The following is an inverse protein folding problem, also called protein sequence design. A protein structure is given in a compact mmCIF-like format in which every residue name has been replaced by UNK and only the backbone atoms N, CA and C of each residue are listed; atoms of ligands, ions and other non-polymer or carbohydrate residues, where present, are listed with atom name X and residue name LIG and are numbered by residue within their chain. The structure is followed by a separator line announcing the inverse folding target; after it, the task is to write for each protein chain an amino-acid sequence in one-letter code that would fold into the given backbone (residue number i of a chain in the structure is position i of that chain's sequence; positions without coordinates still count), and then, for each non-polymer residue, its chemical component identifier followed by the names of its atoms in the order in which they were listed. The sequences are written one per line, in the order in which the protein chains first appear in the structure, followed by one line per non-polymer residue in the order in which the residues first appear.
data_IF_508352959596
#
_entry.id   IF_508352959596
#
_cell.length_a   1.000
_cell.length_b   1.000
_cell.length_c   1.000
_cell.angle_alpha   90.00
_cell.angle_beta   90.00
_cell.angle_gamma   90.00
#
_symmetry.space_group_name_H-M   'P 1'
#
loop_
_entity.id
_entity.type
_entity.pdbx_description
1 polymer ?
#
# COMPACT_ATOMS: atom_id res chain seq x y z
N UNK A 1 27.35 -5.54 -6.60
CA UNK A 1 27.27 -7.14 -6.63
C UNK A 1 26.62 -7.64 -5.13
N UNK A 2 25.82 -7.74 -5.07
CA UNK A 2 24.83 -8.62 -3.46
C UNK A 2 25.44 -9.62 -3.85
N UNK A 3 26.26 -10.44 -2.74
CA UNK A 3 26.91 -11.66 -2.46
C UNK A 3 25.57 -12.38 -2.06
N UNK A 4 25.52 -13.57 -2.58
CA UNK A 4 24.79 -14.87 -2.14
C UNK A 4 25.31 -15.42 -0.59
N UNK A 5 24.50 -15.53 0.02
CA UNK A 5 24.68 -16.11 1.47
C UNK A 5 23.00 -16.64 1.64
N UNK A 6 23.08 -17.53 2.24
CA UNK A 6 21.63 -18.94 2.78
C UNK A 6 21.58 -18.50 4.04
N UNK A 7 20.47 -18.36 4.44
CA UNK A 7 19.69 -18.93 5.95
C UNK A 7 19.74 -18.35 7.10
N UNK A 8 18.43 -17.75 7.43
CA UNK A 8 17.76 -17.85 8.39
C UNK A 8 18.71 -16.78 9.80
N UNK A 9 18.35 -15.52 9.82
CA UNK A 9 17.60 -15.09 11.45
C UNK A 9 17.15 -13.47 10.68
N UNK A 10 16.04 -13.12 11.37
CA UNK A 10 15.12 -11.68 11.72
C UNK A 10 16.31 -10.92 12.31
N UNK A 11 16.73 -9.77 11.71
CA UNK A 11 17.42 -8.66 12.09
C UNK A 11 18.00 -7.75 11.43
N UNK A 12 17.84 -6.42 11.07
CA UNK A 12 18.50 -5.35 10.75
C UNK A 12 18.47 -5.46 8.96
N UNK A 13 17.60 -4.62 8.19
CA UNK A 13 17.80 -3.86 7.24
C UNK A 13 18.18 -2.71 8.19
N UNK A 14 19.55 -2.25 7.54
CA UNK A 14 19.62 -1.14 7.93
C UNK A 14 19.55 0.09 6.75
N UNK A 15 20.00 1.07 7.25
CA UNK A 15 19.44 2.29 6.35
C UNK A 15 19.55 2.86 4.81
N UNK A 16 20.54 2.00 4.39
CA UNK A 16 21.32 1.47 3.03
C UNK A 16 21.20 -0.11 2.70
N UNK A 17 20.16 -0.30 2.67
CA UNK A 17 19.66 -1.82 1.73
C UNK A 17 18.57 -1.04 1.07
N UNK A 18 17.93 -2.30 -0.33
CA UNK A 18 17.32 -1.96 -1.23
C UNK A 18 15.66 -1.96 -0.42
N UNK A 19 15.39 -2.30 0.70
CA UNK A 19 14.32 -1.70 1.40
C UNK A 19 13.79 -0.76 1.53
N UNK A 20 14.27 -0.07 0.45
CA UNK A 20 13.67 1.36 -0.09
C UNK A 20 12.44 1.17 -0.75
N UNK A 21 11.16 -0.08 -1.03
CA UNK A 21 10.60 -0.65 -0.96
C UNK A 21 9.75 -0.92 0.60
N UNK A 22 10.19 -0.52 1.67
CA UNK A 22 9.67 -0.69 2.86
C UNK A 22 8.85 0.99 2.99
N UNK A 23 9.16 1.51 2.47
CA UNK A 23 7.52 3.38 2.15
C UNK A 23 6.46 2.43 1.56
N UNK A 24 6.65 1.91 0.82
CA UNK A 24 5.43 1.20 -0.08
C UNK A 24 4.24 0.43 0.54
N UNK A 25 4.56 -0.27 1.59
CA UNK A 25 3.66 -1.44 2.54
C UNK A 25 3.19 -0.13 3.84
N UNK A 26 3.57 0.91 4.16
CA UNK A 26 3.07 2.20 5.19
C UNK A 26 2.03 2.85 4.43
N UNK A 27 2.86 3.09 2.93
CA UNK A 27 1.89 3.73 2.37
C UNK A 27 0.60 3.24 1.24
N UNK A 28 0.73 1.99 1.22
CA UNK A 28 -0.40 1.13 1.35
C UNK A 28 -1.64 1.20 2.28
N UNK A 29 -0.90 0.63 3.61
CA UNK A 29 -1.64 0.75 4.77
C UNK A 29 -2.48 1.90 5.19
N UNK A 30 -1.68 3.07 5.01
CA UNK A 30 -2.56 4.85 5.09
C UNK A 30 -3.65 4.81 3.81
N UNK A 31 -3.05 4.14 2.73
CA UNK A 31 -4.50 4.44 1.74
C UNK A 31 -5.76 3.47 2.09
N UNK A 32 -5.32 2.62 2.23
CA UNK A 32 -7.02 1.05 2.73
C UNK A 32 -7.08 1.50 3.98
N UNK A 33 -6.76 1.97 5.10
CA UNK A 33 -7.11 2.59 5.77
C UNK A 33 -8.02 4.03 5.74
N UNK A 34 -7.46 5.21 4.53
CA UNK A 34 -8.40 6.45 4.40
C UNK A 34 -9.62 5.67 3.06
N UNK A 35 -9.73 4.84 3.25
CA UNK A 35 -10.34 4.61 2.01
C UNK A 35 -11.27 3.22 2.49
N UNK A 36 -10.93 3.25 4.07
CA UNK A 36 -11.82 1.92 4.88
C UNK A 36 -11.74 0.67 4.38
N UNK A 37 -10.74 0.23 3.50
CA UNK A 37 -10.65 -1.57 2.69
C UNK A 37 -9.69 -2.32 3.56
N UNK A 38 -9.11 -1.78 4.66
CA UNK A 38 -8.35 -2.48 5.46
C UNK A 38 -8.61 -3.74 5.76
N UNK A 39 -10.14 -4.31 6.31
CA UNK A 39 -10.50 -5.48 7.07
C UNK A 39 -11.07 -6.25 5.61
N UNK A 40 -11.16 -5.62 4.10
CA UNK A 40 -11.43 -6.55 3.20
C UNK A 40 -10.54 -6.84 2.40
N UNK A 41 -9.25 -6.93 2.61
CA UNK A 41 -8.47 -7.64 1.42
C UNK A 41 -7.78 -8.37 2.53
N UNK A 42 -7.59 -9.45 1.70
CA UNK A 42 -7.30 -10.98 1.39
C UNK A 42 -5.51 -10.87 1.92
N UNK A 43 -4.80 -11.77 2.68
CA UNK A 43 -3.36 -11.89 2.78
C UNK A 43 -2.84 -12.01 1.38
N UNK A 44 -3.30 -12.43 0.44
CA UNK A 44 -3.03 -12.72 -1.16
C UNK A 44 -3.43 -11.24 -1.78
N UNK A 45 -4.01 -10.60 -1.25
CA UNK A 45 -4.50 -9.35 -2.21
C UNK A 45 -3.58 -8.19 -1.74
N UNK A 46 -3.29 -8.44 -0.35
CA UNK A 46 -2.22 -7.51 0.35
C UNK A 46 -0.97 -7.62 -0.32
N UNK A 47 -0.38 -9.02 -0.44
CA UNK A 47 0.99 -9.09 -0.93
C UNK A 47 0.47 -8.45 -2.44
N UNK A 48 -0.41 -8.98 -3.10
CA UNK A 48 -0.17 -8.17 -4.80
C UNK A 48 -0.51 -6.86 -4.76
N UNK A 49 -1.18 -6.42 -3.88
CA UNK A 49 -1.75 -4.69 -3.89
C UNK A 49 -0.15 -3.79 -3.25
N UNK A 50 0.61 -4.46 -2.12
CA UNK A 50 1.64 -4.42 -2.00
C UNK A 50 2.62 -4.04 -2.73
N UNK A 51 3.22 -5.06 -4.22
CA UNK A 51 3.99 -5.12 -4.58
C UNK A 51 3.61 -4.06 -6.13
N UNK A 52 1.80 -3.59 -6.23
CA UNK A 52 1.81 -2.57 -7.27
C UNK A 52 2.53 -1.31 -6.63
N UNK A 53 2.45 -1.46 -5.38
CA UNK A 53 2.73 0.19 -4.52
C UNK A 53 4.22 0.50 -4.80
N UNK A 54 5.02 -0.80 -4.61
CA UNK A 54 6.53 -0.94 -5.33
C UNK A 54 6.90 -0.48 -6.41
N UNK A 55 5.77 -0.54 -7.47
CA UNK A 55 5.89 -0.08 -8.53
C UNK A 55 5.26 1.46 -9.15
N UNK A 56 4.53 2.18 -8.02
CA UNK A 56 4.33 3.20 -8.12
C UNK A 56 5.34 4.58 -8.46
N UNK A 57 5.10 5.44 -9.81
CA UNK A 57 6.21 5.86 -10.40
C UNK A 57 5.94 7.43 -9.42
N UNK A 58 4.72 7.64 -9.68
CA UNK A 58 4.32 9.17 -8.66
C UNK A 58 4.07 9.25 -7.16
N UNK A 59 5.20 8.60 -6.50
CA UNK A 59 4.98 8.55 -4.94
C UNK A 59 4.95 9.86 -4.23
N UNK A 60 5.37 10.94 -4.77
CA UNK A 60 5.31 12.58 -3.92
C UNK A 60 4.04 12.54 -4.22
N UNK A 61 3.54 12.67 -5.21
CA UNK A 61 1.83 12.90 -5.57
C UNK A 61 0.95 12.05 -4.87
N UNK A 62 1.36 10.93 -4.65
CA UNK A 62 0.35 9.58 -3.89
C UNK A 62 0.69 10.16 -2.15
N UNK A 63 2.08 10.61 -1.59
CA UNK A 63 2.04 10.99 0.10
C UNK A 63 1.39 12.12 -0.31
N UNK A 64 0.99 13.25 -0.81
CA UNK A 64 0.45 14.39 -0.67
C UNK A 64 -0.98 13.99 -0.86
N UNK A 65 -1.52 13.06 -1.38
CA UNK A 65 -2.78 12.54 -1.54
C UNK A 65 -3.01 12.20 -0.22
N UNK A 66 -2.09 11.58 0.41
CA UNK A 66 -2.44 10.46 1.47
C UNK A 66 -2.70 11.33 3.14
N UNK A 67 -1.90 12.43 2.87
CA UNK A 67 -2.21 13.14 4.12
C UNK A 67 -3.39 13.86 4.53
N UNK A 68 -3.58 14.35 2.47
CA UNK A 68 -5.44 15.03 2.29
C UNK A 68 -6.11 13.95 2.87
N UNK A 69 -6.14 13.16 2.33
CA UNK A 69 -7.05 11.99 2.80
C UNK A 69 -6.67 11.12 4.30
N UNK A 70 -5.71 10.99 4.84
CA UNK A 70 -6.05 11.31 6.82
C UNK A 70 -6.35 12.32 7.29
N UNK A 71 -6.70 13.64 6.81
CA UNK A 71 -7.67 14.75 7.71
C UNK A 71 -8.73 14.06 7.36
N UNK A 72 -9.17 13.85 6.00
CA UNK A 72 -11.03 13.99 5.55
C UNK A 72 -11.45 12.76 4.86
N UNK A 73 -10.94 11.37 5.45
CA UNK A 73 -11.17 10.32 4.25
C UNK A 73 -11.10 10.38 3.12
N UNK A 74 -11.31 9.60 2.29
CA UNK A 74 -11.34 9.31 0.97
C UNK A 74 -12.13 8.64 0.43
N UNK A 75 -13.17 8.97 -0.40
CA UNK A 75 -14.12 7.78 -0.70
C UNK A 75 -13.64 6.64 -1.88
N UNK A 76 -12.35 7.34 -2.99
CA UNK A 76 -11.86 6.72 -4.03
C UNK A 76 -10.18 6.65 -4.33
N UNK A 77 -9.43 5.94 -4.16
CA UNK A 77 -8.05 6.46 -4.89
C UNK A 77 -8.00 7.20 -5.64
N UNK A 78 -6.27 8.05 -6.11
CA UNK A 78 -6.28 8.51 -6.75
C UNK A 78 -6.41 8.04 -8.40
N UNK A 79 -6.68 8.89 -9.56
CA UNK A 79 -7.07 7.99 -10.78
C UNK A 79 -5.18 6.99 -11.21
N UNK A 80 -4.46 8.13 -10.57
CA UNK A 80 -2.77 7.08 -11.09
C UNK A 80 -2.51 6.45 -10.31
N UNK A 81 -3.31 5.76 -9.35
CA UNK A 81 -3.15 4.74 -8.72
C UNK A 81 -3.40 3.45 -9.11
N UNK A 82 -2.50 2.50 -9.48
CA UNK A 82 -2.37 0.89 -10.01
C UNK A 82 -2.98 -0.06 -8.99
N UNK A 83 -3.66 0.39 -7.76
CA UNK A 83 -4.52 -0.25 -7.01
C UNK A 83 -6.23 0.20 -7.20
N UNK A 84 -6.62 1.49 -7.82
CA UNK A 84 -7.59 2.61 -7.92
C UNK A 84 -8.42 1.47 -7.90
N UNK A 85 -8.68 0.42 -9.22
CA UNK A 85 -9.91 -0.64 -9.22
C UNK A 85 -9.85 -1.20 -8.35
N UNK A 86 -9.31 -2.01 -8.06
CA UNK A 86 -9.11 -3.28 -6.74
C UNK A 86 -9.71 -2.30 -5.37
N UNK A 87 -9.06 -1.65 -5.58
CA UNK A 87 -9.94 -0.97 -3.88
C UNK A 87 -10.92 -0.43 -4.55
N UNK A 88 -11.95 0.22 -5.30
CA UNK A 88 -12.95 0.48 -5.72
C UNK A 88 -14.33 -0.76 -5.72
N UNK A 89 -13.54 -1.70 -5.85
CA UNK A 89 -14.41 -3.30 -5.85
C UNK A 89 -14.00 -3.22 -4.31
N UNK A 90 -13.65 -3.25 -3.80
CA UNK A 90 -13.55 -3.35 -2.30
C UNK A 90 -14.79 -3.29 -1.60
N UNK A 91 -14.11 -1.33 -2.00
CA UNK A 91 -15.28 -0.56 -1.45
C UNK A 91 -16.78 -0.58 -1.84
N UNK A 92 -16.94 -1.38 -2.62
CA UNK A 92 -18.49 -1.30 -3.26
C UNK A 92 -18.76 -2.72 -2.37
N UNK A 93 -18.15 -4.08 -2.32
CA UNK A 93 -18.45 -5.15 -1.81
C UNK A 93 -18.70 -5.06 -0.44
N UNK A 94 -18.23 -4.37 0.35
CA UNK A 94 -18.63 -3.84 1.49
C UNK A 94 -20.23 -3.52 1.95
N UNK A 95 -20.29 -4.75 2.72
CA UNK A 95 -21.78 -4.84 3.16
C UNK A 95 -22.27 -2.69 3.81
N UNK A 96 -22.87 -2.21 3.03
CA UNK A 96 -23.32 -1.34 3.87
C UNK A 96 -24.03 -1.63 5.23
N UNK A 97 -23.21 -0.99 6.27
CA UNK A 97 -23.43 -1.26 7.43
C UNK A 97 -24.81 -0.42 8.03
N UNK A 98 -26.03 -0.86 7.78
CA UNK A 98 -27.13 -0.21 7.89
C UNK A 98 -26.96 0.31 9.68
#
# INVERSE_FOLDING_TARGET
MCADHDDTTERACGDDCPCRSAAAPEEMRRMVRALGVDGLLQDAERAEAGALCTTCTDRDVCRDWLDVAAIRGADHAPDFCLNGERFAALASEAPATI
#
